data_IF_508429596797
#
_entry.id   IF_508429596797
#
_cell.length_a   1.000
_cell.length_b   1.000
_cell.length_c   1.000
_cell.angle_alpha   90.00
_cell.angle_beta   90.00
_cell.angle_gamma   90.00
#
_symmetry.space_group_name_H-M   'P 1'
#
loop_
_entity.id
_entity.type
_entity.pdbx_description
1 polymer ?
#
# COMPACT_ATOMS: atom_id res chain seq x y z
N UNK A 1 25.95 -5.73 -4.10
CA UNK A 1 26.41 -5.46 -3.01
C UNK A 1 25.60 -5.57 -1.13
N UNK A 2 26.39 -6.38 -1.10
CA UNK A 2 25.19 -7.18 -0.17
C UNK A 2 25.31 -5.49 1.56
N UNK A 3 24.23 -5.74 1.74
CA UNK A 3 23.93 -4.57 3.09
C UNK A 3 23.94 -5.33 4.47
N UNK A 4 25.56 -5.05 4.79
CA UNK A 4 26.25 -5.95 5.28
C UNK A 4 26.55 -5.45 7.05
N UNK A 5 26.45 -4.06 7.18
CA UNK A 5 26.59 -3.19 7.73
C UNK A 5 25.84 -1.96 8.66
N UNK A 6 24.46 -2.84 8.98
CA UNK A 6 23.60 -2.22 9.32
C UNK A 6 23.21 -3.56 10.49
N UNK A 7 22.97 -2.86 11.85
CA UNK A 7 22.53 -3.52 13.13
C UNK A 7 21.18 -3.00 13.45
N UNK A 8 20.25 -3.80 14.17
CA UNK A 8 18.81 -3.19 14.27
C UNK A 8 18.03 -4.36 15.35
N UNK A 9 18.21 -3.57 16.50
CA UNK A 9 17.80 -4.56 17.70
C UNK A 9 16.18 -4.37 17.10
N UNK A 10 15.29 -5.64 17.50
CA UNK A 10 14.00 -5.74 17.47
C UNK A 10 13.46 -6.55 18.63
N UNK A 11 12.26 -5.82 19.13
CA UNK A 11 11.43 -6.73 20.57
C UNK A 11 10.57 -7.42 19.76
N UNK A 12 10.34 -8.61 20.23
CA UNK A 12 9.55 -9.26 19.30
C UNK A 12 8.22 -9.07 20.12
N UNK A 13 7.04 -9.25 19.21
CA UNK A 13 5.60 -8.94 19.80
C UNK A 13 5.04 -10.60 19.42
N UNK A 14 4.17 -10.80 19.77
CA UNK A 14 3.31 -11.96 19.08
C UNK A 14 2.80 -11.45 17.97
N UNK A 15 2.62 -12.72 17.01
CA UNK A 15 2.06 -12.19 15.01
C UNK A 15 0.55 -12.53 15.62
N UNK A 16 -0.23 -11.80 14.83
CA UNK A 16 -2.05 -11.89 14.43
C UNK A 16 -1.73 -12.25 12.89
N UNK A 17 -1.88 -13.75 12.86
CA UNK A 17 -1.60 -14.67 11.37
C UNK A 17 -3.46 -15.30 10.84
N UNK A 18 -4.33 -15.27 12.08
CA UNK A 18 -5.41 -15.69 11.18
C UNK A 18 -6.03 -14.34 11.10
N UNK A 19 -6.87 -14.23 10.30
CA UNK A 19 -8.42 -12.86 10.05
C UNK A 19 -9.48 -13.66 11.05
N UNK A 20 -9.88 -14.96 11.64
CA UNK A 20 -10.99 -14.65 11.52
C UNK A 20 -10.78 -14.82 13.69
N UNK A 21 -9.81 -15.04 13.93
CA UNK A 21 -9.55 -15.19 15.25
C UNK A 21 -9.09 -13.40 15.67
N UNK A 22 -8.39 -12.77 14.52
CA UNK A 22 -7.50 -11.65 14.86
C UNK A 22 -8.48 -10.34 15.76
N UNK A 23 -9.87 -10.59 15.81
CA UNK A 23 -10.46 -9.45 16.67
C UNK A 23 -10.91 -10.37 18.41
N UNK A 24 -10.38 -11.32 18.52
CA UNK A 24 -10.90 -12.12 19.65
C UNK A 24 -9.43 -11.00 20.74
N UNK A 25 -9.94 -11.22 22.07
CA UNK A 25 -9.84 -10.04 23.01
C UNK A 25 -8.62 -10.94 24.02
N UNK A 26 -7.87 -11.98 23.34
CA UNK A 26 -6.63 -12.57 23.43
C UNK A 26 -5.34 -12.15 22.76
N UNK A 27 -5.89 -12.00 21.66
CA UNK A 27 -4.78 -10.97 20.54
C UNK A 27 -4.22 -9.84 20.58
N UNK A 28 -2.81 -9.57 20.15
CA UNK A 28 -2.04 -8.50 20.24
C UNK A 28 -2.85 -7.66 19.40
N UNK A 29 -2.90 -6.47 20.08
CA UNK A 29 -3.50 -5.15 19.33
C UNK A 29 -2.54 -5.07 18.63
N UNK A 30 -2.78 -4.48 16.71
CA UNK A 30 -1.43 -4.17 16.34
C UNK A 30 -1.99 -2.56 15.22
N UNK A 31 -2.63 -2.30 15.88
CA UNK A 31 -2.68 -0.42 15.38
C UNK A 31 -3.83 -0.44 16.79
N UNK A 32 -3.23 1.25 16.75
CA UNK A 32 -3.99 1.87 18.47
C UNK A 32 -5.22 1.92 17.85
N UNK A 33 -5.33 2.86 16.36
CA UNK A 33 -6.43 3.25 15.78
C UNK A 33 -7.79 2.59 15.16
N UNK A 34 -7.32 1.22 15.20
CA UNK A 34 -8.23 0.50 14.82
C UNK A 34 -8.38 -0.63 16.26
N UNK A 35 -9.52 -0.42 17.08
CA UNK A 35 -9.52 -1.68 18.25
C UNK A 35 -10.14 -2.47 17.94
N UNK A 36 -9.83 -3.68 18.73
CA UNK A 36 -10.23 -5.03 18.42
C UNK A 36 -9.68 -5.91 16.45
N UNK A 37 -8.48 -4.88 16.65
CA UNK A 37 -7.93 -5.42 14.92
C UNK A 37 -8.99 -5.49 13.70
N UNK A 38 -10.01 -4.49 13.99
CA UNK A 38 -11.23 -4.40 12.67
C UNK A 38 -10.76 -2.87 12.36
N UNK A 39 -10.65 -2.77 11.48
CA UNK A 39 -9.80 -1.88 10.34
C UNK A 39 -11.17 -1.29 9.95
N UNK A 40 -12.20 -1.78 9.06
CA UNK A 40 -13.26 -1.48 8.75
C UNK A 40 -14.13 -2.29 9.15
N UNK A 41 -15.46 -1.75 9.49
CA UNK A 41 -16.81 -2.80 10.01
C UNK A 41 -17.95 -1.97 9.10
N UNK A 42 -17.98 -2.07 7.70
CA UNK A 42 -19.36 -1.60 6.86
C UNK A 42 -20.45 -2.30 6.26
N UNK A 43 -21.69 -2.17 7.24
CA UNK A 43 -22.96 -2.97 6.57
C UNK A 43 -22.87 -2.16 5.46
N UNK A 44 -24.01 -3.62 4.43
CA UNK A 44 -24.89 -2.98 3.39
C UNK A 44 -26.10 -4.30 3.09
N UNK A 45 -26.74 -3.72 2.44
CA UNK A 45 -28.09 -4.10 2.40
C UNK A 45 -29.15 -4.26 3.39
N UNK A 46 -30.23 -4.25 3.46
CA UNK A 46 -31.60 -4.69 3.93
C UNK A 46 -31.77 -5.75 5.02
N UNK A 47 -31.04 -6.16 6.32
CA UNK A 47 -31.01 -7.03 7.40
C UNK A 47 -32.15 -7.71 7.60
N UNK A 48 -33.85 -6.89 8.09
CA UNK A 48 -34.70 -7.36 7.97
C UNK A 48 -35.46 -8.53 6.95
N UNK A 49 -35.11 -7.68 5.65
CA UNK A 49 -35.68 -8.76 4.93
C UNK A 49 -35.41 -9.80 4.45
N UNK A 50 -33.70 -9.65 4.71
CA UNK A 50 -32.97 -10.97 4.35
C UNK A 50 -32.94 -11.93 5.69
N UNK A 51 -33.43 -11.60 6.69
CA UNK A 51 -33.58 -12.79 7.90
C UNK A 51 -34.92 -13.38 7.51
N UNK A 52 -36.02 -12.28 7.03
CA UNK A 52 -37.93 -12.84 6.94
C UNK A 52 -37.63 -13.57 5.90
N UNK A 53 -36.45 -13.36 4.81
CA UNK A 53 -36.00 -14.71 3.34
C UNK A 53 -36.04 -15.77 3.92
N UNK A 54 -34.86 -15.93 5.09
CA UNK A 54 -34.54 -16.82 5.17
C UNK A 54 -34.99 -17.57 6.06
N UNK A 55 -35.66 -17.02 7.34
CA UNK A 55 -36.51 -17.79 8.48
C UNK A 55 -37.90 -18.62 7.39
N UNK A 56 -38.43 -18.28 6.29
CA UNK A 56 -39.25 -18.79 5.83
C UNK A 56 -39.13 -19.50 4.73
N UNK A 57 -37.55 -19.86 4.29
CA UNK A 57 -37.37 -20.64 3.73
C UNK A 57 -37.47 -21.61 3.62
N UNK A 58 -38.00 -22.46 2.45
CA UNK A 58 -38.16 -24.21 2.38
C UNK A 58 -36.99 -24.83 2.44
N UNK A 59 -35.74 -24.63 2.29
CA UNK A 59 -34.13 -24.98 2.24
C UNK A 59 -33.17 -23.92 2.30
N UNK A 60 -32.40 -24.12 2.98
CA UNK A 60 -30.99 -23.31 2.89
C UNK A 60 -29.71 -24.04 3.12
N UNK A 61 -29.04 -23.37 2.08
CA UNK A 61 -27.63 -23.99 2.18
C UNK A 61 -26.48 -23.00 2.33
N UNK A 62 -25.39 -23.73 3.27
CA UNK A 62 -23.93 -23.04 3.65
C UNK A 62 -22.90 -23.42 3.15
N UNK A 63 -22.03 -22.84 2.99
CA UNK A 63 -20.83 -23.02 2.75
C UNK A 63 -19.36 -21.98 3.15
N UNK A 64 -18.29 -22.76 4.16
CA UNK A 64 -17.73 -21.48 4.51
C UNK A 64 -16.10 -21.62 3.40
N UNK A 65 -16.07 -20.87 3.17
CA UNK A 65 -14.92 -20.72 2.12
C UNK A 65 -13.86 -19.84 2.51
N UNK A 66 -13.00 -20.33 2.31
CA UNK A 66 -11.40 -19.14 2.29
C UNK A 66 -11.09 -18.81 0.87
N UNK A 67 -11.09 -17.64 0.87
CA UNK A 67 -10.15 -17.06 -0.38
C UNK A 67 -8.87 -16.79 -0.12
N UNK A 68 -7.61 -17.22 -0.90
CA UNK A 68 -6.49 -17.29 -0.37
C UNK A 68 -5.95 -15.86 -0.79
N UNK A 69 -4.89 -15.34 0.08
CA UNK A 69 -4.35 -14.76 -0.76
C UNK A 69 -3.26 -14.88 -1.73
N UNK A 70 -3.58 -13.81 -2.82
CA UNK A 70 -2.77 -13.68 -4.42
C UNK A 70 -1.70 -12.15 -4.54
N UNK A 71 -1.03 -12.51 -5.28
CA UNK A 71 -0.33 -11.30 -5.43
C UNK A 71 -0.40 -11.52 -7.37
N UNK A 72 -0.36 -10.31 -7.60
CA UNK A 72 -0.53 -10.39 -9.38
C UNK A 72 0.28 -10.27 -9.81
N UNK A 73 1.77 -10.56 -10.02
CA UNK A 73 2.90 -10.76 -10.16
C UNK A 73 3.68 -10.53 -11.43
N UNK A 74 3.11 -8.85 -11.84
CA UNK A 74 3.19 -8.36 -13.14
C UNK A 74 5.18 -8.91 -13.65
N UNK A 75 5.13 -9.23 -14.77
CA UNK A 75 6.56 -9.43 -15.54
C UNK A 75 7.56 -8.44 -14.93
N UNK A 76 7.11 -7.28 -15.43
CA UNK A 76 8.16 -6.13 -14.84
C UNK A 76 8.02 -5.30 -13.45
N UNK A 77 8.50 -5.43 -12.40
CA UNK A 77 9.03 -5.17 -11.53
C UNK A 77 8.40 -3.82 -10.80
N UNK A 78 8.40 -3.41 -9.34
CA UNK A 78 8.21 -1.96 -9.34
C UNK A 78 9.72 -1.72 -9.46
N UNK A 79 10.03 -0.05 -9.90
CA UNK A 79 10.94 0.80 -9.73
C UNK A 79 10.88 2.40 -10.04
N UNK A 80 11.56 2.81 -9.46
CA UNK A 80 11.50 4.11 -9.29
C UNK A 80 13.01 4.76 -9.60
N UNK A 81 13.14 6.03 -10.66
CA UNK A 81 13.97 7.43 -11.03
C UNK A 81 13.63 7.99 -10.12
N UNK A 82 14.22 9.01 -9.04
CA UNK A 82 14.09 10.18 -8.73
C UNK A 82 15.26 10.75 -9.64
N UNK A 83 15.17 12.28 -10.07
CA UNK A 83 16.19 13.43 -10.26
C UNK A 83 15.34 14.63 -9.69
N UNK A 84 16.58 15.58 -8.96
CA UNK A 84 16.68 16.71 -8.63
C UNK A 84 17.14 17.74 -9.14
N UNK A 85 16.61 18.90 -9.50
CA UNK A 85 17.11 20.02 -10.18
C UNK A 85 17.18 20.68 -8.98
N UNK A 86 18.34 21.10 -8.56
CA UNK A 86 19.05 21.99 -7.53
C UNK A 86 18.87 23.28 -8.05
N UNK A 87 18.44 23.78 -9.12
CA UNK A 87 18.22 25.09 -9.45
C UNK A 87 16.68 25.56 -9.65
N UNK A 88 15.69 24.92 -9.49
CA UNK A 88 14.49 24.93 -9.57
C UNK A 88 13.43 24.33 -8.53
N UNK A 89 14.68 23.55 -7.15
CA UNK A 89 14.15 22.75 -6.44
C UNK A 89 12.92 21.67 -6.68
N UNK A 90 12.63 21.66 -8.21
CA UNK A 90 11.73 20.44 -8.78
C UNK A 90 12.33 19.10 -8.89
N UNK A 91 11.50 18.37 -8.38
CA UNK A 91 11.84 17.04 -8.46
C UNK A 91 10.88 15.93 -9.46
N UNK A 92 11.33 15.38 -10.50
CA UNK A 92 10.90 14.69 -11.02
C UNK A 92 11.55 12.66 -10.66
N UNK A 93 9.60 12.14 -11.03
CA UNK A 93 9.89 10.88 -10.25
C UNK A 93 9.43 10.09 -11.66
N UNK A 94 10.38 9.03 -12.06
CA UNK A 94 9.56 8.19 -12.87
C UNK A 94 9.66 6.77 -12.50
N UNK A 95 8.10 6.69 -12.35
CA UNK A 95 7.66 5.88 -11.81
C UNK A 95 6.82 4.51 -12.29
N UNK A 96 7.06 2.87 -11.93
CA UNK A 96 6.10 1.85 -13.15
C UNK A 96 4.66 2.33 -12.07
N UNK A 97 3.70 3.19 -12.43
CA UNK A 97 2.83 3.83 -11.91
C UNK A 97 1.76 3.34 -12.52
N UNK A 98 0.17 2.81 -12.19
CA UNK A 98 -0.86 2.96 -12.97
C UNK A 98 -1.53 4.63 -12.78
N UNK A 99 -1.12 4.92 -11.84
CA UNK A 99 -1.53 6.43 -11.43
C UNK A 99 -0.94 7.61 -10.91
N UNK A 100 -0.57 7.91 -12.07
CA UNK A 100 0.68 9.34 -11.73
C UNK A 100 0.39 10.37 -11.05
N UNK A 101 -0.76 10.87 -11.36
CA UNK A 101 -1.27 12.01 -11.23
C UNK A 101 -1.77 12.06 -9.68
N UNK A 102 -2.08 10.47 -9.05
CA UNK A 102 -2.43 10.42 -7.70
C UNK A 102 -1.62 10.32 -6.99
N UNK A 103 -0.42 9.72 -7.82
CA UNK A 103 1.10 9.64 -6.76
C UNK A 103 1.45 10.86 -6.83
N UNK A 104 1.43 11.59 -7.57
CA UNK A 104 1.85 13.10 -7.49
C UNK A 104 1.28 14.22 -6.32
N UNK A 105 -0.19 13.69 -6.17
CA UNK A 105 -0.82 14.03 -4.78
C UNK A 105 -0.79 13.92 -3.78
N UNK A 106 -0.53 12.43 -3.63
CA UNK A 106 -0.29 11.91 -2.31
C UNK A 106 1.57 12.12 -1.67
N UNK A 107 1.74 11.94 -2.77
CA UNK A 107 3.67 12.17 -2.43
C UNK A 107 3.67 13.71 -2.03
N UNK A 108 2.82 14.62 -2.14
CA UNK A 108 2.81 16.30 -2.28
C UNK A 108 1.96 16.48 -0.87
N UNK A 109 0.54 15.64 -0.91
CA UNK A 109 -0.02 16.33 0.20
C UNK A 109 -0.06 16.03 1.70
N UNK A 110 0.49 14.48 1.93
CA UNK A 110 0.29 13.63 2.68
C UNK A 110 1.30 12.86 3.00
N UNK A 111 2.49 13.09 2.33
CA UNK A 111 3.90 12.75 2.66
C UNK A 111 5.06 13.63 2.49
N UNK A 112 4.68 14.70 2.13
CA UNK A 112 4.97 15.91 1.83
C UNK A 112 7.38 15.75 1.08
N UNK A 113 6.85 15.20 0.24
CA UNK A 113 8.18 15.37 -0.40
C UNK A 113 8.27 16.44 -0.85
N UNK A 114 7.27 17.55 -1.69
CA UNK A 114 7.45 18.37 -2.21
C UNK A 114 6.35 19.28 -2.54
N UNK A 115 6.22 20.63 -2.45
CA UNK A 115 5.03 21.21 -2.98
C UNK A 115 4.50 20.75 -4.51
N UNK A 116 3.43 20.38 -4.39
CA UNK A 116 2.67 19.64 -5.42
C UNK A 116 3.14 20.24 -6.92
N UNK A 117 3.47 21.49 -7.22
CA UNK A 117 4.03 22.75 -7.97
C UNK A 117 5.41 22.26 -8.40
N UNK A 118 5.66 21.93 -7.68
CA UNK A 118 7.78 21.34 -7.48
C UNK A 118 8.21 19.88 -8.05
N UNK A 119 6.74 19.29 -8.35
CA UNK A 119 6.86 17.81 -7.91
C UNK A 119 6.03 17.05 -9.75
N UNK A 120 7.19 16.83 -10.07
CA UNK A 120 6.19 15.92 -11.29
C UNK A 120 6.61 14.64 -11.45
N UNK A 121 5.61 13.80 -11.40
CA UNK A 121 5.84 12.05 -11.70
C UNK A 121 5.45 11.84 -13.01
N UNK A 122 6.12 11.22 -13.60
CA UNK A 122 5.87 10.41 -14.87
C UNK A 122 5.58 8.54 -14.92
N UNK A 123 4.49 8.40 -15.59
CA UNK A 123 4.32 6.82 -15.98
C UNK A 123 4.87 6.77 -17.14
N UNK A 124 6.12 5.96 -17.57
CA UNK A 124 6.52 5.60 -19.23
C UNK A 124 5.98 4.16 -19.43
N UNK A 125 6.11 3.47 -20.00
CA UNK A 125 5.85 2.33 -20.64
C UNK A 125 6.04 1.09 -19.47
N UNK A 126 4.86 0.53 -19.08
CA UNK A 126 4.77 -0.14 -17.70
C UNK A 126 4.68 -1.61 -18.23
N UNK A 127 5.14 -2.40 -17.57
CA UNK A 127 5.19 -4.14 -18.10
C UNK A 127 4.46 -4.65 -17.57
N UNK A 128 2.98 -4.75 -16.86
CA UNK A 128 2.11 -4.96 -16.08
C UNK A 128 2.05 -4.08 -14.86
N UNK A 129 0.71 -4.06 -14.29
CA UNK A 129 0.70 -3.00 -13.18
C UNK A 129 -0.74 -4.68 -12.75
N UNK A 130 -1.45 -4.73 -13.11
CA UNK A 130 -2.88 -5.44 -12.00
C UNK A 130 -3.24 -5.26 -11.08
N UNK A 131 -3.52 -3.71 -10.68
CA UNK A 131 -3.62 -3.33 -9.47
C UNK A 131 -2.85 -3.43 -8.65
N UNK A 132 -1.35 -4.17 -8.63
CA UNK A 132 -0.61 -3.34 -8.13
C UNK A 132 0.33 -2.23 -7.77
N UNK A 133 0.32 -1.85 -9.08
CA UNK A 133 0.76 -0.88 -9.13
C UNK A 133 0.15 0.49 -8.81
N UNK A 134 -0.73 0.23 -8.59
CA UNK A 134 -1.89 1.76 -8.10
C UNK A 134 -1.75 2.43 -6.84
N UNK A 135 -0.78 1.62 -5.67
CA UNK A 135 -0.57 2.18 -4.71
C UNK A 135 0.77 3.20 -4.70
N UNK A 136 1.06 4.12 -4.05
CA UNK A 136 1.95 4.65 -3.46
C UNK A 136 3.24 3.68 -2.41
N UNK A 137 4.14 3.43 -2.98
CA UNK A 137 4.80 2.74 -1.96
C UNK A 137 6.03 3.90 -1.73
N UNK A 138 6.38 3.20 0.13
CA UNK A 138 7.49 3.90 0.93
C UNK A 138 8.69 3.84 -0.61
N UNK A 139 9.14 2.93 -1.15
CA UNK A 139 10.49 3.33 -2.02
C UNK A 139 10.76 4.29 -2.59
N UNK A 140 9.42 4.70 -3.34
CA UNK A 140 9.34 5.89 -4.49
C UNK A 140 9.00 7.29 -3.97
N UNK A 141 8.47 7.33 -2.52
CA UNK A 141 9.00 8.09 -1.50
C UNK A 141 10.32 8.82 -0.74
N UNK A 142 11.12 7.61 -0.70
CA UNK A 142 12.63 6.91 -0.30
C UNK A 142 13.81 7.62 -1.72
N UNK A 143 13.45 6.99 -2.60
CA UNK A 143 14.05 7.98 -4.27
C UNK A 143 13.70 9.15 -4.65
N UNK A 144 12.66 9.97 -4.08
CA UNK A 144 12.56 11.32 -4.22
C UNK A 144 13.29 12.09 -3.15
N UNK A 145 13.21 11.61 -2.09
CA UNK A 145 13.91 12.25 -0.73
C UNK A 145 15.48 12.04 -1.23
N UNK A 146 15.86 10.60 -1.07
CA UNK A 146 17.36 10.33 -1.22
C UNK A 146 17.51 11.43 -2.46
N UNK A 147 17.54 11.54 -3.46
CA UNK A 147 17.75 12.53 -4.96
C UNK A 147 18.42 13.68 -4.36
N UNK A 148 17.42 14.16 -4.24
CA UNK A 148 17.09 15.37 -3.17
C UNK A 148 18.35 15.70 -2.44
N UNK A 149 18.41 15.00 -1.41
CA UNK A 149 19.63 14.60 -0.22
C UNK A 149 21.13 14.52 -0.55
N UNK A 150 21.21 14.02 -1.88
CA UNK A 150 22.68 13.92 -2.25
C UNK A 150 22.79 14.50 -3.39
N UNK A 151 21.64 15.30 -4.44
CA UNK A 151 21.60 16.03 -5.56
C UNK A 151 22.09 15.69 -6.58
N UNK A 152 21.71 13.90 -6.70
CA UNK A 152 22.42 13.25 -7.88
C UNK A 152 20.53 12.16 -8.14
N UNK A 153 20.63 12.00 -9.38
CA UNK A 153 19.76 10.58 -9.25
C UNK A 153 19.22 10.01 -8.76
N UNK A 154 18.74 8.64 -7.91
CA UNK A 154 18.34 7.71 -7.51
C UNK A 154 17.34 6.85 -8.21
N UNK A 155 18.47 5.28 -8.27
CA UNK A 155 17.44 4.42 -9.03
C UNK A 155 17.06 3.22 -7.77
N UNK A 156 15.88 3.08 -8.12
CA UNK A 156 15.81 1.79 -7.57
C UNK A 156 14.97 0.59 -8.18
N UNK A 157 15.28 -0.39 -7.95
CA UNK A 157 14.44 -1.61 -9.08
C UNK A 157 14.30 -2.71 -7.63
N UNK A 158 12.96 -3.35 -8.21
CA UNK A 158 12.61 -4.42 -6.83
C UNK A 158 13.77 -5.94 -7.48
#
# INVERSE_FOLDING_TARGET
>A
MRRKNLEVDYGILAAVTDTVSASDDAQQQIHAEAPNNICYNWPFGEKEAVNDAFSSAHKIASLELVNNRMVTNPMEPRAAVGDFNSGTEEITLHLTTQNPHVHRLVLSAFNQLAPEHKLRVVGPDVGGGFGVKIFVYAEELVVGWACRKINRPVKWTF
#
